data_IF_738069260478
#
_entry.id   IF_738069260478
#
_cell.length_a   1.000
_cell.length_b   1.000
_cell.length_c   1.000
_cell.angle_alpha   90.00
_cell.angle_beta   90.00
_cell.angle_gamma   90.00
#
_symmetry.space_group_name_H-M   'P 1'
#
loop_
_entity.id
_entity.type
_entity.pdbx_description
1 polymer ?
#
# COMPACT_ATOMS: atom_id res chain seq x y z
N UNK A 1 -8.84 3.79 30.64
CA UNK A 1 -8.90 5.37 29.40
C UNK A 1 -9.54 4.41 28.41
N UNK A 2 -10.39 5.12 27.30
CA UNK A 2 -11.18 4.25 26.37
C UNK A 2 -10.26 4.54 25.07
N UNK A 3 -10.23 3.46 24.48
CA UNK A 3 -9.45 3.74 23.34
C UNK A 3 -9.69 3.96 22.14
N UNK A 4 -9.42 5.15 21.52
CA UNK A 4 -10.00 6.07 20.38
C UNK A 4 -9.28 5.32 18.91
N UNK A 5 -9.80 4.76 18.67
CA UNK A 5 -9.63 4.31 17.29
C UNK A 5 -10.30 4.90 16.08
N UNK A 6 -9.66 5.30 14.97
CA UNK A 6 -9.86 6.67 13.34
C UNK A 6 -9.49 6.10 12.30
N UNK A 7 -10.77 5.57 11.37
CA UNK A 7 -10.05 4.92 10.00
C UNK A 7 -10.63 5.73 9.13
N UNK A 8 -9.67 5.98 8.32
CA UNK A 8 -9.47 7.34 6.84
C UNK A 8 -9.72 6.15 6.38
N UNK A 9 -10.53 6.11 5.40
CA UNK A 9 -11.01 5.47 4.04
C UNK A 9 -12.11 4.07 4.52
N UNK A 10 -12.82 4.59 5.42
CA UNK A 10 -13.72 2.79 6.05
C UNK A 10 -14.15 2.32 4.81
N UNK A 11 -14.79 2.95 3.97
CA UNK A 11 -15.73 2.57 2.98
C UNK A 11 -15.25 1.77 1.88
N UNK A 12 -13.54 1.61 1.89
CA UNK A 12 -12.82 0.56 0.93
C UNK A 12 -12.93 -0.96 1.27
N UNK A 13 -12.58 -1.65 0.57
CA UNK A 13 -12.62 -3.52 1.28
C UNK A 13 -12.01 -3.84 2.68
N UNK A 14 -10.91 -2.72 2.49
CA UNK A 14 -9.95 -2.91 4.32
C UNK A 14 -10.60 -2.04 5.27
N UNK A 15 -11.10 -1.57 4.92
CA UNK A 15 -12.08 -0.31 5.72
C UNK A 15 -13.02 -0.96 6.03
N UNK A 16 -13.70 -2.09 5.55
CA UNK A 16 -15.16 -2.59 5.89
C UNK A 16 -15.07 -4.14 6.45
N UNK A 17 -13.86 -4.49 5.92
CA UNK A 17 -13.47 -5.69 6.55
C UNK A 17 -12.81 -5.41 8.23
N UNK A 18 -12.44 -4.31 8.49
CA UNK A 18 -11.72 -4.25 10.02
C UNK A 18 -13.03 -3.70 10.75
N UNK A 19 -14.05 -2.86 10.46
CA UNK A 19 -15.77 -3.03 10.90
C UNK A 19 -15.94 -3.86 10.96
N UNK A 20 -16.42 -4.58 10.16
CA UNK A 20 -17.09 -6.37 10.72
C UNK A 20 -16.22 -6.80 11.82
N UNK A 21 -14.59 -7.01 11.49
CA UNK A 21 -13.82 -7.54 13.02
C UNK A 21 -14.61 -6.89 13.63
N UNK A 22 -14.15 -5.53 14.21
CA UNK A 22 -14.32 -4.70 15.72
C UNK A 22 -15.39 -4.85 15.83
N UNK A 23 -16.68 -5.17 15.09
CA UNK A 23 -18.02 -5.31 15.70
C UNK A 23 -18.18 -6.75 16.06
N UNK A 24 -18.10 -7.69 15.47
CA UNK A 24 -17.60 -9.09 16.09
C UNK A 24 -17.27 -9.17 17.31
N UNK A 25 -15.90 -8.37 17.52
CA UNK A 25 -15.46 -8.72 18.84
C UNK A 25 -15.84 -7.35 20.06
N UNK A 26 -16.51 -6.68 19.41
CA UNK A 26 -17.17 -5.48 20.68
C UNK A 26 -16.13 -4.47 20.79
N UNK A 27 -14.83 -4.29 19.64
CA UNK A 27 -14.25 -3.23 19.37
C UNK A 27 -15.11 -1.69 19.32
N UNK A 28 -14.77 -1.13 20.33
CA UNK A 28 -15.35 0.87 19.70
C UNK A 28 -14.75 1.02 18.69
N UNK A 29 -15.55 1.70 17.30
CA UNK A 29 -14.35 2.81 16.60
C UNK A 29 -14.76 4.24 17.07
N UNK A 30 -14.04 5.04 17.39
CA UNK A 30 -14.11 6.40 17.53
C UNK A 30 -14.69 6.83 16.53
N UNK A 31 -13.87 7.10 15.11
CA UNK A 31 -14.36 8.38 13.96
C UNK A 31 -14.08 7.03 13.16
N UNK A 32 -14.66 7.20 11.99
CA UNK A 32 -14.61 7.16 10.39
C UNK A 32 -14.78 7.94 9.12
N UNK A 33 -13.82 7.72 8.28
CA UNK A 33 -14.23 8.76 6.91
C UNK A 33 -14.06 8.18 5.58
N UNK A 34 -14.75 8.87 4.93
CA UNK A 34 -14.95 8.37 3.76
C UNK A 34 -14.60 9.49 2.64
N UNK A 35 -13.83 9.85 1.11
CA UNK A 35 -13.61 10.35 0.31
C UNK A 35 -14.64 10.95 -0.12
N UNK A 36 -15.66 10.57 -1.14
CA UNK A 36 -17.17 10.58 -1.40
C UNK A 36 -18.13 9.62 -0.90
N UNK A 37 -17.86 8.53 -0.98
CA UNK A 37 -19.49 7.23 -0.50
C UNK A 37 -19.57 7.62 0.36
N UNK A 38 -20.55 8.69 0.37
CA UNK A 38 -21.48 9.49 1.61
C UNK A 38 -22.42 8.16 2.35
N UNK A 39 -23.26 7.61 1.27
CA UNK A 39 -24.24 6.43 1.17
C UNK A 39 -23.82 4.65 1.72
N UNK A 40 -22.38 4.56 1.74
CA UNK A 40 -22.11 3.57 2.06
C UNK A 40 -21.19 4.34 3.70
N UNK A 41 -20.80 5.26 4.16
CA UNK A 41 -20.49 6.32 5.49
C UNK A 41 -21.91 5.90 6.05
N UNK A 42 -22.73 6.57 5.96
CA UNK A 42 -23.93 6.03 6.77
C UNK A 42 -24.23 5.04 7.07
N UNK A 43 -24.76 3.87 5.95
CA UNK A 43 -24.73 2.61 6.56
C UNK A 43 -23.85 1.91 7.43
N UNK A 44 -22.37 2.28 7.31
CA UNK A 44 -21.38 2.09 7.91
C UNK A 44 -21.77 2.97 9.41
N UNK A 45 -21.78 3.91 9.42
CA UNK A 45 -22.06 4.59 10.96
C UNK A 45 -23.15 4.05 11.65
N UNK A 46 -24.47 3.95 11.43
CA UNK A 46 -25.48 3.23 11.82
C UNK A 46 -25.35 1.79 11.87
N UNK A 47 -24.71 0.88 11.25
CA UNK A 47 -24.73 -0.54 11.35
C UNK A 47 -23.94 -0.83 12.09
N UNK A 48 -22.64 -0.22 12.60
CA UNK A 48 -21.58 -0.21 12.88
C UNK A 48 -21.33 1.05 14.88
N UNK A 49 -22.77 1.30 14.69
CA UNK A 49 -22.52 2.22 15.65
C UNK A 49 -21.43 3.29 16.23
N UNK A 50 -20.71 3.59 15.35
CA UNK A 50 -20.26 5.04 15.05
C UNK A 50 -20.52 6.54 15.57
N UNK A 51 -20.31 6.80 16.18
CA UNK A 51 -21.03 8.53 16.74
C UNK A 51 -19.86 9.62 15.42
N UNK A 52 -18.93 9.15 14.87
CA UNK A 52 -18.10 10.35 14.21
C UNK A 52 -18.11 9.65 12.92
N UNK A 53 -18.74 10.38 12.11
CA UNK A 53 -18.49 10.03 10.19
C UNK A 53 -18.61 11.18 9.55
N UNK A 54 -16.94 11.38 8.18
CA UNK A 54 -16.92 12.31 7.84
C UNK A 54 -16.55 12.13 6.66
N UNK A 55 -17.23 12.85 5.47
CA UNK A 55 -17.10 13.03 4.24
C UNK A 55 -15.92 13.64 3.83
N UNK A 56 -14.66 13.35 3.82
CA UNK A 56 -13.46 14.66 3.61
C UNK A 56 -13.20 14.91 1.96
N UNK A 57 -14.92 15.05 1.44
CA UNK A 57 -14.38 15.67 0.13
C UNK A 57 -15.31 16.82 0.35
N UNK A 58 -16.43 17.63 1.32
CA UNK A 58 -16.75 18.16 2.08
C UNK A 58 -16.12 19.11 2.60
N UNK A 59 -15.85 20.35 2.62
CA UNK A 59 -14.75 21.07 3.35
C UNK A 59 -15.24 21.37 4.49
N UNK A 60 -16.43 21.37 4.85
CA UNK A 60 -16.82 21.18 6.75
C UNK A 60 -16.93 20.44 7.20
N UNK A 61 -16.44 19.31 6.96
CA UNK A 61 -16.57 17.80 7.43
C UNK A 61 -15.25 17.97 7.54
N UNK A 62 -14.52 17.72 6.23
CA UNK A 62 -12.86 17.72 6.18
C UNK A 62 -12.59 18.49 7.41
N UNK A 63 -12.94 19.85 7.85
CA UNK A 63 -12.66 20.61 8.90
C UNK A 63 -12.95 20.14 10.13
N UNK A 64 -13.97 19.84 10.20
CA UNK A 64 -14.43 18.75 11.52
C UNK A 64 -13.53 17.31 12.26
N UNK A 65 -13.27 17.14 10.65
CA UNK A 65 -12.16 16.22 10.71
C UNK A 65 -10.97 16.01 11.15
N UNK A 66 -10.13 17.25 10.79
CA UNK A 66 -9.21 17.72 11.11
C UNK A 66 -8.87 18.46 13.16
N UNK A 67 -9.79 18.37 13.34
CA UNK A 67 -10.65 18.77 15.04
C UNK A 67 -10.37 17.31 15.84
N UNK A 68 -11.01 16.65 14.92
CA UNK A 68 -10.82 14.50 15.56
C UNK A 68 -9.45 14.13 15.71
N UNK A 69 -8.45 14.79 14.60
CA UNK A 69 -7.23 14.40 14.56
C UNK A 69 -6.15 14.93 16.15
N UNK A 70 -7.09 16.09 16.63
CA UNK A 70 -6.15 17.03 17.52
C UNK A 70 -6.27 16.42 18.47
N UNK A 71 -7.21 15.33 18.43
CA UNK A 71 -7.81 14.95 20.43
C UNK A 71 -6.39 13.44 20.49
N UNK A 72 -6.84 12.87 21.53
CA UNK A 72 -5.57 12.31 22.34
C UNK A 72 -6.00 10.44 21.23
N UNK A 73 -5.42 10.15 19.86
CA UNK A 73 -5.79 8.94 19.33
C UNK A 73 -5.00 7.89 19.45
N UNK A 74 -5.11 6.48 20.04
CA UNK A 74 -4.17 5.38 19.83
C UNK A 74 -3.90 4.80 18.96
N UNK A 75 -4.78 5.02 18.01
CA UNK A 75 -4.78 3.97 16.84
C UNK A 75 -5.77 4.18 15.77
N UNK A 76 -4.42 5.61 14.48
CA UNK A 76 -5.20 5.37 13.44
C UNK A 76 -4.92 5.29 11.91
N UNK A 77 -5.68 4.35 11.40
CA UNK A 77 -5.69 3.75 10.21
C UNK A 77 -5.59 4.56 9.01
N UNK A 78 -5.15 4.49 7.80
CA UNK A 78 -5.22 5.00 6.65
C UNK A 78 -5.08 3.72 5.47
N UNK A 79 -6.75 3.46 5.44
CA UNK A 79 -7.06 2.73 4.40
C UNK A 79 -7.71 3.02 2.92
N UNK A 80 -7.34 4.62 2.87
CA UNK A 80 -7.38 5.28 1.76
C UNK A 80 -6.95 4.55 0.60
N UNK A 81 -7.03 5.60 -0.42
CA UNK A 81 -6.17 5.68 -1.69
C UNK A 81 -5.39 6.98 -2.17
N UNK A 82 -4.20 7.20 -2.36
CA UNK A 82 -4.05 8.17 -3.37
C UNK A 82 -2.81 9.15 -1.95
N UNK A 83 -2.01 10.18 -2.13
CA UNK A 83 -1.03 10.95 -1.54
C UNK A 83 -2.13 12.14 -1.01
N UNK A 84 -3.30 12.25 -1.12
CA UNK A 84 -3.85 13.42 -0.58
C UNK A 84 -3.98 13.48 1.51
N UNK A 85 -4.20 11.66 1.26
CA UNK A 85 -3.63 11.71 3.31
C UNK A 85 -2.51 12.34 3.91
N UNK A 86 -1.70 12.81 3.34
CA UNK A 86 -0.77 12.94 3.75
C UNK A 86 -0.82 14.77 4.64
N UNK A 87 -1.34 15.28 3.86
CA UNK A 87 -2.13 16.57 5.18
C UNK A 87 -2.46 15.59 6.13
N UNK A 88 -3.14 15.08 6.41
CA UNK A 88 -4.01 14.55 7.70
C UNK A 88 -3.00 14.00 8.58
N UNK A 89 -2.24 12.64 8.01
CA UNK A 89 -0.73 12.56 8.83
C UNK A 89 0.09 13.86 9.40
N UNK A 90 0.23 14.80 8.79
CA UNK A 90 0.81 15.73 9.00
C UNK A 90 0.22 16.70 9.90
N UNK A 91 -0.92 17.12 9.90
CA UNK A 91 -1.98 17.37 11.53
C UNK A 91 -1.45 16.12 12.43
N UNK A 92 -2.14 15.00 12.46
CA UNK A 92 -2.08 14.19 13.04
C UNK A 92 -0.93 14.11 14.46
N UNK A 93 0.08 13.96 13.36
CA UNK A 93 1.91 14.18 14.03
C UNK A 93 2.18 15.55 14.70
N UNK A 94 1.44 16.42 14.64
CA UNK A 94 1.63 17.47 15.54
C UNK A 94 0.89 17.47 16.92
N UNK A 95 0.01 17.00 16.89
CA UNK A 95 -0.93 16.62 18.02
C UNK A 95 -0.88 15.10 18.99
N UNK A 96 -0.39 14.38 18.21
CA UNK A 96 -0.19 12.86 18.86
C UNK A 96 1.14 12.05 19.02
N UNK A 97 1.45 11.68 20.12
CA UNK A 97 2.35 10.91 20.59
C UNK A 97 2.32 9.73 21.36
N UNK A 98 3.18 8.04 20.79
CA UNK A 98 2.91 7.14 21.28
C UNK A 98 1.88 6.38 20.76
N UNK A 99 1.09 6.89 19.59
CA UNK A 99 -0.07 5.91 18.82
C UNK A 99 0.34 4.81 17.45
N UNK A 100 -0.29 3.65 17.61
CA UNK A 100 0.08 3.32 16.37
C UNK A 100 -0.42 4.21 14.79
N UNK A 101 0.07 3.88 13.81
CA UNK A 101 -0.30 4.58 12.75
C UNK A 101 0.15 3.41 11.61
N UNK A 102 -1.12 3.15 11.22
CA UNK A 102 -1.63 2.01 10.22
C UNK A 102 -1.81 2.10 9.26
N UNK A 103 -0.80 1.56 8.09
CA UNK A 103 -1.13 2.52 6.81
C UNK A 103 -0.83 1.50 6.08
N UNK A 104 -1.94 1.28 5.32
CA UNK A 104 -1.89 0.56 3.47
C UNK A 104 -1.85 1.37 2.55
N UNK A 105 -2.07 2.68 2.61
CA UNK A 105 -1.69 3.62 1.69
C UNK A 105 -0.64 3.81 0.66
N UNK A 106 -0.10 2.54 -0.24
CA UNK A 106 1.43 3.02 -0.41
C UNK A 106 1.54 4.33 -1.45
N UNK A 107 0.76 5.58 -1.72
CA UNK A 107 0.81 6.65 -2.43
C UNK A 107 1.06 7.13 -1.62
N UNK A 108 0.65 7.17 -0.05
CA UNK A 108 0.98 8.34 0.62
C UNK A 108 2.78 7.86 1.36
N UNK A 109 2.63 6.12 1.51
CA UNK A 109 4.35 6.60 2.13
C UNK A 109 5.21 6.81 0.54
N UNK A 110 5.05 6.42 -0.49
CA UNK A 110 5.96 7.15 -1.75
C UNK A 110 6.08 8.51 -1.61
N UNK A 111 4.69 9.03 -1.88
CA UNK A 111 5.00 10.65 -1.61
C UNK A 111 5.31 10.98 -0.74
N UNK A 112 5.23 10.34 0.73
CA UNK A 112 5.45 11.27 2.19
C UNK A 112 7.28 10.62 1.45
N UNK A 113 7.98 9.94 1.18
CA UNK A 113 9.30 9.39 1.50
C UNK A 113 10.12 9.75 2.75
N UNK A 114 11.24 9.93 2.80
CA UNK A 114 11.85 10.08 3.99
C UNK A 114 11.43 10.96 4.93
N UNK A 115 10.73 12.30 4.31
CA UNK A 115 10.26 12.97 5.21
C UNK A 115 8.79 12.35 5.60
N UNK A 116 8.26 11.92 5.71
CA UNK A 116 7.32 10.91 6.45
C UNK A 116 7.85 10.35 7.46
N UNK A 117 9.01 9.30 7.26
CA UNK A 117 9.19 8.35 7.58
C UNK A 117 10.55 9.19 9.32
N UNK A 118 10.92 10.67 8.94
CA UNK A 118 11.84 11.13 9.63
C UNK A 118 11.00 11.69 10.83
N UNK A 119 9.79 12.52 10.05
CA UNK A 119 8.23 12.68 10.93
C UNK A 119 7.81 11.68 11.86
N UNK A 120 7.55 10.07 11.94
CA UNK A 120 7.12 9.30 12.67
C UNK A 120 8.03 9.04 13.42
N UNK A 121 9.18 8.82 12.93
CA UNK A 121 10.21 8.61 14.24
C UNK A 121 10.29 9.95 14.87
N UNK A 122 10.33 10.49 14.86
CA UNK A 122 10.76 12.24 15.62
C UNK A 122 9.31 12.31 17.00
N UNK A 123 8.12 11.99 16.32
CA UNK A 123 6.78 11.75 16.95
C UNK A 123 6.44 11.02 18.36
N UNK A 124 7.30 10.27 17.98
CA UNK A 124 7.51 8.40 18.94
C UNK A 124 6.32 7.79 18.72
N UNK A 125 5.89 7.97 17.64
CA UNK A 125 4.46 6.97 17.10
C UNK A 125 5.12 6.19 16.40
N UNK A 126 4.30 4.72 16.93
CA UNK A 126 4.21 3.13 16.18
C UNK A 126 4.20 2.97 14.64
N UNK A 127 4.92 3.25 13.90
CA UNK A 127 4.25 3.03 12.21
C UNK A 127 4.03 1.38 12.48
N UNK A 128 2.71 0.66 11.81
CA UNK A 128 2.75 -0.44 11.46
C UNK A 128 2.24 -0.38 9.99
N UNK A 129 3.18 -1.35 9.17
CA UNK A 129 2.65 -1.12 7.40
C UNK A 129 1.35 -2.45 7.34
N UNK A 130 0.66 -2.13 6.82
CA UNK A 130 -0.52 -3.00 6.58
C UNK A 130 -0.66 -3.41 5.09
N UNK A 131 0.70 -3.31 4.37
CA UNK A 131 0.60 -4.30 2.96
C UNK A 131 1.08 -5.68 3.28
N UNK A 132 0.80 -6.25 2.95
CA UNK A 132 1.50 -7.86 3.17
C UNK A 132 2.73 -8.30 3.57
N UNK A 133 3.26 -7.84 2.60
CA UNK A 133 4.76 -8.01 2.17
C UNK A 133 5.42 -7.39 3.14
N UNK A 134 5.13 -5.84 3.60
CA UNK A 134 5.75 -5.16 4.35
C UNK A 134 5.83 -5.32 5.78
N UNK A 135 4.30 -5.83 5.96
CA UNK A 135 3.84 -6.51 6.90
C UNK A 135 4.37 -7.47 7.78
N UNK A 136 4.79 -8.38 6.96
CA UNK A 136 5.89 -9.60 7.06
C UNK A 136 7.31 -9.22 7.54
N UNK A 137 8.07 -8.36 7.49
CA UNK A 137 9.01 -7.77 7.96
C UNK A 137 8.62 -7.03 9.45
N UNK A 138 7.83 -6.34 9.71
CA UNK A 138 7.40 -5.98 10.73
C UNK A 138 7.95 -6.14 12.39
N UNK A 139 7.45 -8.16 12.03
CA UNK A 139 7.90 -8.71 13.40
C UNK A 139 9.16 -8.91 13.58
N UNK A 140 10.29 -9.09 12.36
CA UNK A 140 10.68 -9.74 12.06
C UNK A 140 12.35 -9.09 12.87
N UNK A 141 12.92 -9.41 14.03
CA UNK A 141 14.26 -8.87 14.70
C UNK A 141 15.46 -8.96 13.79
N UNK A 142 15.61 -8.30 12.57
CA UNK A 142 16.42 -7.96 11.89
C UNK A 142 16.84 -6.44 11.54
N UNK A 143 17.62 -6.01 11.94
CA UNK A 143 18.23 -4.83 11.73
C UNK A 143 18.66 -4.45 10.64
N UNK A 144 19.07 -3.29 9.97
CA UNK A 144 19.26 -2.90 8.71
C UNK A 144 20.81 -3.20 8.96
N UNK A 145 21.74 -3.51 9.68
CA UNK A 145 23.09 -3.42 9.29
C UNK A 145 23.40 -4.70 9.09
N UNK A 146 22.84 -5.54 9.38
CA UNK A 146 22.79 -7.28 9.25
C UNK A 146 22.51 -7.58 8.03
N UNK A 147 21.57 -6.62 7.54
CA UNK A 147 20.58 -6.78 6.25
C UNK A 147 21.26 -6.82 4.50
N UNK A 148 21.64 -8.03 3.75
CA UNK A 148 22.62 -8.09 2.64
C UNK A 148 21.75 -7.25 1.83
N UNK A 149 20.39 -8.20 1.51
CA UNK A 149 19.17 -8.46 0.95
C UNK A 149 18.08 -8.58 1.34
N UNK A 150 17.17 -8.03 0.93
CA UNK A 150 15.66 -8.53 0.84
C UNK A 150 14.25 -8.75 -0.51
N UNK A 151 13.66 -9.55 -0.42
CA UNK A 151 13.24 -10.19 -1.40
C UNK A 151 11.76 -10.21 -0.81
N UNK A 152 11.29 -9.35 -1.40
CA UNK A 152 9.39 -9.21 -1.28
C UNK A 152 8.71 -10.28 -2.22
N UNK A 153 7.54 -11.13 -2.10
CA UNK A 153 7.17 -12.02 -3.14
C UNK A 153 6.17 -11.40 -4.35
N UNK A 154 5.90 -11.98 -5.31
CA UNK A 154 4.86 -11.51 -6.05
C UNK A 154 3.87 -13.37 -6.10
N UNK A 155 2.58 -12.95 -6.31
CA UNK A 155 1.75 -13.96 -6.97
C UNK A 155 1.87 -14.59 -8.37
N UNK A 156 2.71 -13.22 -8.86
CA UNK A 156 2.85 -13.83 -10.43
C UNK A 156 1.42 -13.57 -11.18
N UNK A 157 0.48 -12.72 -10.51
CA UNK A 157 -0.83 -12.46 -10.91
C UNK A 157 -1.44 -13.58 -11.99
N UNK A 158 -2.21 -12.78 -12.99
CA UNK A 158 -3.43 -13.85 -13.82
C UNK A 158 -2.50 -13.91 -14.74
N UNK A 159 -0.89 -13.70 -15.25
CA UNK A 159 -0.56 -14.11 -16.31
C UNK A 159 0.82 -15.20 -16.35
N UNK A 160 1.55 -14.42 -15.34
CA UNK A 160 2.97 -15.65 -15.25
C UNK A 160 2.91 -17.04 -15.58
N UNK A 161 2.20 -17.84 -15.29
CA UNK A 161 2.27 -19.04 -14.91
C UNK A 161 1.76 -19.72 -16.15
N UNK A 162 0.99 -18.92 -17.19
CA UNK A 162 0.13 -19.15 -17.96
C UNK A 162 0.92 -18.38 -19.37
N UNK A 163 1.94 -19.28 -19.73
CA UNK A 163 3.16 -18.77 -20.73
C UNK A 163 2.46 -18.75 -22.41
N UNK A 164 0.91 -19.58 -22.41
CA UNK A 164 0.38 -19.43 -23.74
C UNK A 164 -0.63 -18.42 -23.82
N UNK A 165 -0.89 -17.45 -23.14
CA UNK A 165 -1.69 -16.14 -22.82
C UNK A 165 -0.24 -14.72 -23.66
N UNK A 166 -1.46 -14.61 -25.39
CA UNK A 166 -0.73 -13.50 -25.80
C UNK A 166 -1.79 -12.50 -25.25
N UNK A 167 -0.29 -11.36 -24.09
CA UNK A 167 -0.85 -10.40 -23.23
C UNK A 167 -1.33 -9.44 -24.46
N UNK A 168 -1.41 -9.05 -25.56
CA UNK A 168 -1.68 -8.61 -26.38
C UNK A 168 -3.50 -8.18 -26.87
N UNK A 169 -3.72 -9.66 -26.42
CA UNK A 169 -5.13 -9.66 -26.84
C UNK A 169 -6.27 -10.10 -25.28
N UNK A 170 -5.66 -10.00 -24.28
CA UNK A 170 -6.52 -9.97 -23.09
C UNK A 170 -7.38 -9.33 -22.70
N UNK A 171 -8.73 -9.85 -22.29
CA UNK A 171 -9.74 -9.18 -21.82
C UNK A 171 -9.64 -8.25 -20.48
N UNK A 172 -10.05 -7.20 -20.33
CA UNK A 172 -10.49 -6.85 -19.04
C UNK A 172 -10.32 -7.53 -17.69
N UNK A 173 -11.91 -8.44 -18.04
CA UNK A 173 -12.27 -9.46 -17.05
C UNK A 173 -11.28 -10.21 -16.70
N UNK A 174 -10.23 -10.67 -17.41
CA UNK A 174 -8.69 -11.58 -16.96
C UNK A 174 -7.78 -10.50 -16.09
N UNK A 175 -7.68 -9.36 -16.74
CA UNK A 175 -7.08 -8.59 -16.05
C UNK A 175 -7.29 -8.15 -14.60
N UNK A 176 -8.55 -7.66 -14.08
CA UNK A 176 -9.34 -7.76 -12.95
C UNK A 176 -9.63 -8.98 -12.77
N UNK A 177 -9.09 -10.07 -12.69
CA UNK A 177 -9.28 -11.31 -12.08
C UNK A 177 -7.83 -11.38 -10.97
N UNK A 178 -7.99 -11.64 -10.08
CA UNK A 178 -6.53 -12.23 -9.09
C UNK A 178 -6.90 -13.56 -8.59
N UNK A 179 -5.82 -14.16 -8.73
CA UNK A 179 -5.81 -16.09 -8.28
C UNK A 179 -5.68 -16.08 -6.54
N UNK A 180 -5.20 -15.15 -5.96
CA UNK A 180 -5.40 -15.27 -4.60
C UNK A 180 -5.87 -13.91 -3.68
N UNK A 181 -5.73 -13.04 -4.36
CA UNK A 181 -6.31 -11.53 -4.00
C UNK A 181 -8.11 -11.27 -4.13
N UNK A 182 -8.80 -10.60 -3.65
CA UNK A 182 -9.93 -9.34 -3.89
C UNK A 182 -9.35 -8.10 -3.55
N UNK A 183 -8.64 -7.85 -4.61
CA UNK A 183 -8.33 -6.47 -4.67
C UNK A 183 -9.14 -5.28 -5.23
N UNK A 184 -9.14 -3.70 -5.21
CA UNK A 184 -9.25 -2.52 -5.81
C UNK A 184 -8.81 -3.29 -7.77
N UNK A 185 -9.12 -2.33 -8.02
CA UNK A 185 -8.91 -2.28 -9.87
C UNK A 185 -7.51 -2.00 -10.16
N UNK A 186 -6.96 -0.81 -9.55
CA UNK A 186 -5.82 -0.02 -9.97
C UNK A 186 -4.95 -1.40 -9.23
N UNK A 187 -4.67 -2.26 -7.81
CA UNK A 187 -4.22 -2.98 -7.43
C UNK A 187 -4.30 -4.40 -8.02
N UNK A 188 -5.38 -4.49 -9.08
CA UNK A 188 -5.25 -6.04 -9.66
C UNK A 188 -4.34 -5.81 -10.97
N UNK A 189 -4.80 -4.24 -11.68
CA UNK A 189 -4.17 -4.03 -12.64
C UNK A 189 -2.65 -4.02 -12.37
N UNK A 190 -1.97 -3.64 -11.45
CA UNK A 190 -0.75 -3.19 -10.78
C UNK A 190 -0.20 -4.79 -10.79
N UNK A 191 -0.70 -5.57 -10.43
CA UNK A 191 -0.26 -6.71 -9.82
C UNK A 191 -0.23 -7.96 -10.94
N UNK A 192 -0.68 -7.25 -12.21
CA UNK A 192 -0.93 -8.52 -13.50
C UNK A 192 0.19 -7.99 -14.37
N UNK A 193 0.43 -6.55 -14.00
CA UNK A 193 2.05 -6.71 -15.00
C UNK A 193 3.60 -5.95 -13.93
N UNK A 194 3.71 -6.79 -12.91
CA UNK A 194 4.54 -5.82 -11.69
C UNK A 194 5.02 -4.88 -11.45
N UNK A 195 3.86 -3.49 -11.78
CA UNK A 195 4.10 -2.11 -11.29
C UNK A 195 3.62 -2.31 -9.93
N UNK A 196 3.02 -2.89 -9.31
CA UNK A 196 2.67 -3.11 -7.90
C UNK A 196 3.95 -3.36 -6.83
N UNK A 197 4.57 -4.67 -7.65
CA UNK A 197 6.33 -4.75 -6.77
C UNK A 197 6.51 -3.79 -6.85
N UNK A 198 7.16 -3.05 -7.90
CA UNK A 198 7.73 -1.95 -8.03
C UNK A 198 7.72 -0.59 -7.11
N UNK A 199 6.29 -0.16 -7.18
CA UNK A 199 5.59 0.49 -5.88
C UNK A 199 6.51 0.02 -4.70
N UNK A 200 5.70 -1.30 -4.13
CA UNK A 200 6.37 -1.99 -3.15
C UNK A 200 7.41 -2.09 -2.80
N UNK A 201 8.66 -1.99 -3.79
CA UNK A 201 10.22 -1.64 -3.28
C UNK A 201 10.01 -0.40 -2.89
N UNK A 202 9.78 0.92 -3.42
CA UNK A 202 10.09 1.78 -3.10
C UNK A 202 9.45 2.46 -2.05
N UNK A 203 7.98 2.03 -1.53
CA UNK A 203 7.43 1.63 0.01
C UNK A 203 8.59 0.91 0.98
N UNK A 204 8.99 0.22 0.63
CA UNK A 204 9.67 -0.64 1.83
C UNK A 204 11.18 -0.17 2.04
N UNK A 205 11.52 0.33 0.59
CA UNK A 205 12.49 1.46 0.95
C UNK A 205 12.53 2.62 1.87
N UNK A 206 11.66 2.98 1.70
CA UNK A 206 10.92 4.01 2.90
C UNK A 206 10.80 3.84 4.31
N UNK A 207 10.05 2.70 4.01
CA UNK A 207 9.90 1.79 5.56
C UNK A 207 10.53 1.69 6.25
N UNK A 208 11.48 0.96 5.90
CA UNK A 208 12.82 0.35 6.90
C UNK A 208 13.98 1.16 6.24
N UNK A 209 14.25 2.66 5.59
CA UNK A 209 15.09 3.21 5.27
C UNK A 209 16.27 2.43 4.58
N UNK A 210 15.65 1.23 3.45
CA UNK A 210 16.77 0.23 3.06
C UNK A 210 17.19 1.13 1.45
N UNK A 211 18.37 1.37 1.27
CA UNK A 211 18.60 1.40 -0.20
C UNK A 211 18.51 0.45 -1.57
N UNK A 212 17.35 0.85 -2.57
CA UNK A 212 16.66 0.00 -3.66
C UNK A 212 17.58 -0.50 -4.20
N UNK A 213 18.93 -0.77 -4.15
CA UNK A 213 19.86 -2.26 -4.46
C UNK A 213 19.69 -2.99 -3.42
N UNK A 214 19.51 -2.88 -2.09
CA UNK A 214 19.20 -4.00 -1.33
C UNK A 214 17.62 -5.19 -1.27
N UNK A 215 16.67 -4.09 -2.33
CA UNK A 215 15.43 -5.18 -2.32
C UNK A 215 15.00 -5.30 -3.87
N UNK A 216 14.70 -6.54 -3.73
CA UNK A 216 14.27 -7.33 -5.02
C UNK A 216 13.05 -7.97 -4.80
N UNK A 217 12.20 -8.41 -5.62
CA UNK A 217 11.30 -9.78 -5.66
C UNK A 217 11.10 -10.90 -6.49
N UNK A 218 11.27 -11.89 -5.95
CA UNK A 218 10.84 -13.47 -6.19
C UNK A 218 9.27 -13.69 -6.39
N UNK A 219 9.05 -14.63 -7.34
CA UNK A 219 7.74 -15.23 -7.60
C UNK A 219 7.25 -16.17 -6.53
N UNK A 220 6.13 -16.18 -5.93
CA UNK A 220 5.76 -17.30 -5.19
C UNK A 220 3.95 -17.33 -5.26
N UNK A 221 3.82 -18.50 -6.35
CA UNK A 221 2.80 -18.88 -6.73
C UNK A 221 1.37 -18.86 -5.51
N UNK A 222 2.04 -19.56 -4.89
CA UNK A 222 0.81 -19.86 -3.37
C UNK A 222 0.80 -18.48 -2.81
N UNK A 223 1.62 -17.41 -2.73
CA UNK A 223 1.82 -15.80 -2.12
C UNK A 223 1.29 -16.65 -0.28
N UNK A 224 1.87 -17.74 0.16
CA UNK A 224 2.22 -17.71 1.26
C UNK A 224 3.53 -17.52 1.95
N UNK A 225 5.06 -17.04 1.21
CA UNK A 225 5.79 -16.36 1.94
C UNK A 225 5.50 -15.38 1.24
N UNK A 226 5.92 -14.16 2.00
CA UNK A 226 5.82 -12.54 2.16
C UNK A 226 7.06 -12.00 1.68
N UNK A 227 8.04 -12.11 2.74
CA UNK A 227 9.27 -11.92 2.29
C UNK A 227 10.08 -12.59 2.44
N UNK A 228 11.52 -12.54 2.42
CA UNK A 228 12.98 -13.04 2.69
C UNK A 228 14.19 -12.45 2.89
N UNK A 229 14.58 -12.56 4.30
CA UNK A 229 15.77 -11.65 4.42
C UNK A 229 16.78 -12.15 4.35
N UNK A 230 18.19 -11.82 3.21
CA UNK A 230 19.17 -12.42 3.37
C UNK A 230 20.16 -11.45 4.50
N UNK A 231 20.86 -12.50 5.38
CA UNK A 231 22.02 -11.71 6.27
C UNK A 231 22.93 -11.45 5.73
N UNK A 232 23.59 -10.89 6.26
CA UNK A 232 25.18 -10.43 5.97
C UNK A 232 25.95 -12.23 6.61
N UNK A 233 25.68 -12.84 7.63
CA UNK A 233 26.02 -14.01 7.67
C UNK A 233 25.78 -15.35 6.78
N UNK A 234 25.12 -15.21 5.67
CA UNK A 234 24.06 -15.88 4.58
C UNK A 234 23.26 -17.23 5.57
N UNK A 235 22.80 -16.47 6.43
CA UNK A 235 21.66 -16.71 6.68
C UNK A 235 19.93 -16.14 5.83
N UNK A 236 19.06 -16.44 5.72
CA UNK A 236 18.31 -16.39 5.55
C UNK A 236 16.75 -16.46 6.30
N UNK A 237 16.13 -15.08 6.28
CA UNK A 237 14.40 -15.30 7.56
C UNK A 237 13.43 -15.69 6.52
N UNK A 238 12.88 -16.06 6.80
CA UNK A 238 11.17 -16.68 5.34
C UNK A 238 10.29 -16.09 6.46
N UNK A 239 9.77 -14.76 6.03
CA UNK A 239 8.30 -14.53 6.54
C UNK A 239 7.60 -15.06 5.83
N UNK A 240 6.25 -15.83 6.61
CA UNK A 240 5.03 -16.24 6.18
C UNK A 240 3.73 -16.06 7.10
N UNK A 241 2.73 -15.90 6.42
CA UNK A 241 1.71 -15.76 6.90
C UNK A 241 0.54 -16.16 6.27
N UNK A 242 -0.70 -16.77 6.45
CA UNK A 242 -1.94 -17.33 5.71
C UNK A 242 -2.43 -16.11 4.82
N UNK A 243 -2.95 -15.83 3.49
CA UNK A 243 -2.88 -14.79 2.63
C UNK A 243 -4.59 -14.28 3.37
N UNK A 244 -4.33 -13.26 4.37
CA UNK A 244 -5.80 -12.79 4.84
C UNK A 244 -5.40 -11.48 5.61
N UNK A 245 -5.52 -10.00 4.55
CA UNK A 245 -5.38 -9.25 5.40
C UNK A 245 -6.26 -8.64 6.45
N UNK A 246 -6.73 -9.31 7.37
CA UNK A 246 -7.14 -9.41 8.30
C UNK A 246 -6.27 -9.57 9.53
N UNK A 247 -5.16 -9.98 9.29
CA UNK A 247 -3.71 -10.44 9.86
C UNK A 247 -2.99 -8.81 10.44
N UNK A 248 -2.91 -8.46 9.64
CA UNK A 248 -2.46 -7.05 9.08
C UNK A 248 -3.33 -6.00 9.99
N UNK A 249 -4.49 -6.50 9.48
CA UNK A 249 -4.81 -5.34 9.83
C UNK A 249 -5.60 -4.89 11.42
N UNK A 250 -5.33 -6.15 12.21
CA UNK A 250 -5.58 -6.52 13.77
C UNK A 250 -4.41 -6.32 14.97
N UNK A 251 -3.44 -6.55 13.68
CA UNK A 251 -2.39 -6.09 14.78
C UNK A 251 -2.08 -4.91 15.85
N UNK A 252 -2.40 -3.32 14.85
CA UNK A 252 -2.37 -2.17 15.79
C UNK A 252 -3.40 -2.80 17.24
N UNK A 253 -4.44 -3.68 16.93
CA UNK A 253 -5.44 -3.63 17.82
C UNK A 253 -4.95 -4.76 18.72
N UNK A 254 -4.17 -5.71 18.85
CA UNK A 254 -3.51 -6.32 19.96
C UNK A 254 -2.75 -5.89 20.90
N UNK A 255 -2.20 -4.61 20.80
CA UNK A 255 -1.63 -3.55 21.99
C UNK A 255 -2.86 -3.42 22.55
N UNK A 256 -3.89 -2.93 22.32
CA UNK A 256 -5.04 -2.95 23.33
C UNK A 256 -6.12 -3.60 23.97
N UNK A 257 -6.16 -4.74 23.02
CA UNK A 257 -7.22 -5.90 22.86
C UNK A 257 -6.41 -7.56 23.06
N UNK A 258 -7.70 -8.30 24.06
CA UNK A 258 -6.92 -9.47 23.53
C UNK A 258 -8.10 -10.64 22.70
N UNK A 259 -6.57 -9.94 21.59
CA UNK A 259 -7.29 -10.45 20.14
C UNK A 259 -7.24 -12.58 20.11
N UNK A 260 -7.67 -13.01 19.72
CA UNK A 260 -7.60 -14.36 19.50
C UNK A 260 -6.54 -14.88 18.63
N UNK A 261 -5.78 -16.12 18.93
CA UNK A 261 -5.27 -16.40 18.30
C UNK A 261 -5.91 -17.24 17.08
N UNK A 262 -5.56 -17.00 15.44
CA UNK A 262 -6.20 -17.53 14.32
C UNK A 262 -5.14 -18.88 14.30
N UNK A 263 -5.65 -20.19 14.55
CA UNK A 263 -4.86 -21.68 14.00
C UNK A 263 -4.58 -21.71 13.09
N UNK A 264 -3.44 -21.96 13.09
CA UNK A 264 -2.61 -22.42 10.96
C UNK A 264 -3.03 -23.53 10.90
N UNK A 265 -3.54 -23.58 9.80
CA UNK A 265 -4.18 -25.14 9.02
C UNK A 265 -2.75 -25.07 8.51
N UNK A 266 -2.89 -26.57 8.81
CA UNK A 266 -1.48 -27.57 8.50
C UNK A 266 -1.40 -27.98 6.77
N UNK A 267 -2.21 -27.55 6.14
CA UNK A 267 -2.02 -27.85 4.77
C UNK A 267 -1.18 -26.11 4.47
N UNK A 268 -1.18 -25.23 5.37
CA UNK A 268 -0.09 -23.74 4.95
C UNK A 268 1.09 -24.42 4.66
N UNK A 269 1.70 -25.31 5.49
CA UNK A 269 3.02 -25.80 5.85
C UNK A 269 3.57 -27.64 4.99
N UNK A 270 2.93 -27.29 3.73
CA UNK A 270 3.45 -27.66 2.30
C UNK A 270 4.17 -27.09 1.35
N UNK A 271 5.16 -27.87 1.53
CA UNK A 271 6.44 -27.67 0.24
C UNK A 271 6.23 -26.76 -0.40
N UNK A 272 5.47 -27.11 -1.13
CA UNK A 272 4.56 -26.23 -2.12
C UNK A 272 4.37 -24.83 -2.37
N UNK A 273 3.63 -24.32 -1.23
CA UNK A 273 3.65 -22.91 -0.41
C UNK A 273 5.14 -22.23 -0.82
N UNK A 274 6.74 -22.72 -0.56
CA UNK A 274 7.86 -22.15 -0.08
C UNK A 274 8.64 -21.92 -1.70
N UNK A 275 7.60 -22.84 -2.69
CA UNK A 275 8.15 -22.94 -3.74
C UNK A 275 8.69 -21.21 -4.37
N UNK A 276 9.78 -20.76 -4.51
CA UNK A 276 9.97 -19.45 -5.17
C UNK A 276 11.16 -19.40 -6.51
N UNK A 277 10.43 -18.45 -7.20
CA UNK A 277 11.21 -18.37 -8.62
C UNK A 277 11.58 -16.82 -8.50
N UNK A 278 12.80 -16.82 -9.30
CA UNK A 278 13.24 -15.35 -9.67
C UNK A 278 12.60 -14.77 -11.40
N UNK A 279 12.22 -14.08 -11.18
CA UNK A 279 11.14 -13.30 -12.57
C UNK A 279 11.96 -13.09 -13.72
N UNK A 280 11.68 -14.03 -15.01
CA UNK A 280 12.75 -13.93 -15.92
C UNK A 280 11.42 -13.64 -17.38
N UNK A 281 10.53 -13.61 -17.28
CA UNK A 281 9.75 -13.47 -18.16
C UNK A 281 9.58 -12.75 -18.88
N UNK A 282 9.88 -12.21 -20.34
CA UNK A 282 10.38 -11.17 -21.10
C UNK A 282 9.25 -10.95 -21.54
N UNK A 283 7.85 -11.21 -21.68
CA UNK A 283 6.34 -10.97 -22.00
C UNK A 283 6.18 -9.66 -21.09
N UNK A 284 7.01 -9.58 -20.01
CA UNK A 284 6.46 -8.63 -18.77
C UNK A 284 7.44 -6.98 -18.98
N UNK A 285 6.86 -6.26 -19.97
CA UNK A 285 7.67 -4.66 -19.92
C UNK A 285 8.23 -4.45 -18.94
N UNK A 286 7.85 -4.66 -17.87
CA UNK A 286 8.16 -3.95 -15.90
C UNK A 286 9.43 -4.84 -15.68
N UNK A 287 9.46 -6.20 -16.17
CA UNK A 287 10.68 -6.80 -15.59
C UNK A 287 12.11 -6.06 -16.48
N UNK A 288 11.89 -6.02 -17.91
CA UNK A 288 12.79 -5.29 -18.94
C UNK A 288 13.10 -3.89 -18.08
N UNK A 289 12.49 -3.03 -17.80
CA UNK A 289 12.83 -1.83 -17.06
C UNK A 289 13.15 -1.56 -16.02
N UNK A 290 12.90 -2.90 -14.88
CA UNK A 290 13.13 -2.83 -13.66
C UNK A 290 14.58 -2.06 -13.51
N UNK A 291 15.77 -2.28 -13.90
CA UNK A 291 16.84 -1.72 -13.45
C UNK A 291 16.79 0.00 -13.71
N UNK A 292 15.79 0.57 -14.74
CA UNK A 292 15.52 1.91 -14.99
C UNK A 292 14.70 2.41 -13.63
N UNK A 293 13.65 1.24 -13.60
CA UNK A 293 13.22 1.95 -12.27
C UNK A 293 13.68 1.85 -10.91
N UNK A 294 14.07 1.17 -10.12
CA UNK A 294 15.26 1.18 -9.53
C UNK A 294 16.23 2.20 -9.35
N UNK A 295 16.40 3.22 -10.52
CA UNK A 295 17.39 4.14 -10.31
C UNK A 295 16.39 5.66 -10.23
N UNK A 296 15.23 5.82 -10.33
CA UNK A 296 14.37 6.85 -9.94
C UNK A 296 14.71 7.49 -8.65
N UNK A 297 14.76 8.72 -8.58
CA UNK A 297 14.80 9.79 -7.38
C UNK A 297 13.25 10.06 -7.25
N UNK A 298 13.50 10.65 -5.77
CA UNK A 298 12.10 10.33 -5.03
C UNK A 298 11.01 11.41 -6.06
N UNK A 299 10.82 12.29 -6.81
CA UNK A 299 10.46 12.82 -7.05
C UNK A 299 9.99 11.93 -8.48
N UNK A 300 10.83 11.82 -9.19
CA UNK A 300 10.56 10.56 -10.39
C UNK A 300 9.52 9.17 -10.02
N UNK A 301 9.73 9.29 -8.72
CA UNK A 301 8.88 7.75 -7.83
C UNK A 301 7.37 7.92 -7.83
N UNK A 302 7.25 9.48 -7.51
CA UNK A 302 6.24 10.22 -7.35
C UNK A 302 5.32 10.36 -8.48
N UNK A 303 6.10 10.70 -9.86
CA UNK A 303 5.69 11.17 -10.82
C UNK A 303 5.36 9.79 -11.79
N UNK A 304 5.78 8.86 -11.48
CA UNK A 304 5.22 7.41 -11.71
C UNK A 304 4.51 6.93 -11.63
N UNK A 305 3.70 6.86 -10.27
CA UNK A 305 2.70 6.80 -9.43
C UNK A 305 1.63 7.04 -9.88
N UNK A 306 1.87 8.78 -10.20
CA UNK A 306 0.57 9.55 -10.77
C UNK A 306 -0.03 9.30 -12.40
N UNK A 307 1.59 8.84 -12.96
CA UNK A 307 1.26 8.49 -14.41
C UNK A 307 0.50 6.91 -14.31
N UNK A 308 1.46 6.04 -13.79
CA UNK A 308 0.28 4.61 -13.86
C UNK A 308 -1.43 5.46 -13.21
N UNK A 309 -1.54 6.06 -12.30
CA UNK A 309 -2.97 6.01 -12.11
C UNK A 309 -3.60 6.99 -13.27
N UNK A 310 -2.86 8.05 -14.45
CA UNK A 310 -3.21 8.25 -15.56
C UNK A 310 -3.73 6.59 -16.41
N UNK A 311 -2.56 6.27 -16.54
CA UNK A 311 -2.48 4.75 -17.74
C UNK A 311 -3.84 3.91 -16.84
N UNK A 312 -4.00 3.72 -15.82
CA UNK A 312 -5.41 2.63 -15.25
C UNK A 312 -6.77 3.79 -15.83
N UNK A 313 -6.85 4.72 -15.57
CA UNK A 313 -7.95 5.68 -15.86
C UNK A 313 -8.25 5.36 -18.12
N UNK A 314 -6.62 5.50 -18.41
CA UNK A 314 -7.17 5.43 -20.02
C UNK A 314 -7.21 3.66 -19.91
N UNK A 315 -7.00 2.89 -19.90
CA UNK A 315 -7.20 1.30 -19.57
C UNK A 315 -8.79 0.99 -19.66
N UNK A 316 -9.00 1.70 -18.48
CA UNK A 316 -10.46 1.29 -18.04
C UNK A 316 -11.20 2.01 -19.01
N UNK A 317 -10.91 3.50 -19.66
CA UNK A 317 -11.85 3.83 -20.60
C UNK A 317 -11.59 3.22 -22.10
N UNK A 318 -10.84 2.30 -22.17
CA UNK A 318 -10.44 1.46 -23.57
C UNK A 318 -9.77 2.40 -24.42
N UNK A 319 -9.31 3.15 -23.79
CA UNK A 319 -7.82 4.40 -24.60
C UNK A 319 -6.67 3.65 -25.12
N UNK A 320 -6.50 3.04 -23.70
CA UNK A 320 -5.28 1.77 -23.73
C UNK A 320 -5.48 0.39 -23.64
N UNK A 321 -4.98 -0.19 -24.68
CA UNK A 321 -4.62 -1.78 -24.48
C UNK A 321 -3.69 -2.05 -23.47
N UNK A 322 -3.94 -3.52 -22.98
CA UNK A 322 -3.46 -3.97 -21.38
C UNK A 322 -1.42 -3.67 -22.22
N UNK A 323 -1.34 -4.36 -22.61
CA UNK A 323 0.15 -4.58 -23.48
C UNK A 323 1.33 -3.05 -23.99
N UNK A 324 0.05 -1.54 -23.74
CA UNK A 324 0.40 -0.55 -23.80
C UNK A 324 0.60 0.30 -22.73
N UNK A 325 0.02 -0.21 -21.40
CA UNK A 325 0.18 0.49 -20.58
C UNK A 325 1.80 0.80 -19.79
N UNK A 326 2.26 -0.32 -19.35
CA UNK A 326 4.02 -0.28 -19.40
C UNK A 326 4.27 1.05 -20.19
N UNK A 327 4.26 0.70 -21.52
CA UNK A 327 5.13 1.07 -22.67
C UNK A 327 4.58 2.95 -22.74
N UNK A 328 3.19 3.21 -21.58
CA UNK A 328 2.92 4.57 -21.62
C UNK A 328 3.63 4.85 -20.56
N UNK A 329 3.63 3.95 -19.50
CA UNK A 329 4.15 4.59 -18.10
C UNK A 329 6.04 5.03 -18.31
N UNK A 330 6.04 4.21 -19.38
CA UNK A 330 7.71 4.17 -19.73
C UNK A 330 7.71 5.52 -20.46
N UNK A 331 7.46 5.74 -21.82
CA UNK A 331 7.44 7.13 -22.09
C UNK A 331 7.33 8.05 -21.50
N UNK A 332 6.00 8.15 -20.36
CA UNK A 332 5.56 9.69 -19.87
C UNK A 332 7.30 9.73 -18.45
N UNK A 333 7.24 8.98 -17.95
CA UNK A 333 8.48 8.57 -17.27
C UNK A 333 9.59 9.74 -17.96
N UNK A 334 9.97 9.14 -19.18
CA UNK A 334 11.36 9.61 -19.94
C UNK A 334 11.10 11.11 -20.57
N UNK A 335 10.19 11.20 -20.53
CA UNK A 335 9.59 13.30 -21.06
C UNK A 335 10.08 13.79 -19.35
N UNK A 336 9.80 13.16 -18.17
CA UNK A 336 9.23 14.16 -17.26
C UNK A 336 10.71 13.41 -16.25
N UNK A 337 12.14 14.04 -16.52
CA UNK A 337 13.45 13.25 -16.08
C UNK A 337 13.60 14.70 -14.95
N UNK A 338 12.92 15.64 -14.24
CA UNK A 338 13.71 16.39 -13.42
C UNK A 338 13.74 15.48 -11.93
N UNK A 339 14.59 15.87 -11.50
CA UNK A 339 15.13 15.48 -10.21
C UNK A 339 14.43 16.07 -9.13
N UNK A 340 13.48 16.87 -8.36
CA UNK A 340 13.47 17.55 -7.37
C UNK A 340 13.36 17.17 -5.65
N UNK A 341 14.54 17.83 -5.16
CA UNK A 341 14.49 17.68 -3.69
C UNK A 341 13.19 18.32 -2.90
N UNK A 342 11.97 17.80 -2.09
CA UNK A 342 11.49 18.22 -1.51
C UNK A 342 12.07 18.50 -0.02
N UNK A 343 11.55 19.35 0.54
CA UNK A 343 12.05 20.48 1.95
C UNK A 343 10.43 19.87 2.84
N UNK A 344 9.34 19.59 2.20
CA UNK A 344 7.68 20.32 3.37
C UNK A 344 6.91 19.07 2.63
N UNK A 345 6.33 18.83 3.17
CA UNK A 345 4.59 18.21 2.66
C UNK A 345 4.17 18.98 1.96
N UNK A 346 4.12 20.27 2.30
CA UNK A 346 3.15 21.18 1.32
C UNK A 346 4.24 21.25 0.03
N UNK A 347 5.51 21.45 -0.16
CA UNK A 347 6.04 20.87 -1.79
C UNK A 347 5.31 19.93 -2.27
N UNK A 348 5.65 18.78 -1.52
CA UNK A 348 5.07 17.26 -2.76
C UNK A 348 4.07 17.63 -2.83
N UNK A 349 2.86 18.15 -1.95
CA UNK A 349 1.15 18.08 -2.40
C UNK A 349 1.04 19.33 -3.68
N UNK A 350 1.95 20.40 -3.15
CA UNK A 350 1.71 21.21 -4.76
C UNK A 350 2.20 20.92 -5.96
N UNK A 351 3.31 20.00 -5.82
CA UNK A 351 3.79 19.27 -6.93
C UNK A 351 3.15 18.01 -7.50
N UNK A 352 2.13 16.94 -6.83
CA UNK A 352 1.65 16.07 -6.94
C UNK A 352 0.29 16.97 -7.86
N UNK A 353 -0.22 18.18 -6.81
CA UNK A 353 -1.54 18.77 -7.99
C UNK A 353 -1.43 19.48 -9.02
N UNK A 354 0.25 19.99 -9.25
CA UNK A 354 0.27 20.80 -10.89
C UNK A 354 0.33 19.25 -11.61
N UNK A 355 1.02 18.29 -11.50
CA UNK A 355 1.23 17.20 -12.27
C UNK A 355 -0.26 16.20 -12.50
N UNK A 356 -0.88 16.17 -11.16
CA UNK A 356 -2.37 15.82 -11.68
C UNK A 356 -3.15 16.41 -12.63
N UNK A 357 -3.00 18.00 -12.74
CA UNK A 357 -4.16 18.82 -13.54
C UNK A 357 -2.95 18.36 -15.17
N UNK A 358 -1.36 18.60 -15.06
CA UNK A 358 -1.48 18.14 -16.39
C UNK A 358 -1.66 17.21 -17.27
N UNK A 359 -1.84 15.92 -16.27
CA UNK A 359 -2.38 14.07 -16.87
C UNK A 359 -3.81 14.59 -17.42
N UNK A 360 -4.59 15.25 -16.29
CA UNK A 360 -6.13 15.82 -16.50
C UNK A 360 -6.22 16.50 -18.45
N UNK A 361 -5.63 17.48 -18.18
CA UNK A 361 -5.67 18.02 -19.53
C UNK A 361 -5.05 17.47 -21.02
N UNK A 362 -3.99 16.71 -20.66
CA UNK A 362 -3.03 16.27 -21.61
C UNK A 362 -3.24 14.77 -21.83
N UNK A 363 -4.51 14.00 -21.35
CA UNK A 363 -4.55 12.72 -21.55
C UNK A 363 -6.18 12.24 -21.47
#
# INVERSE_FOLDING_TARGET
MKVKIVIVGSTGKLGTKLLNYTHQNSIPIYCITCFQNYKKLNAQKNKFRVNKAYVTSKSNEEKNFFKILEKNIQILYFLDFGSSSLKYINHFLKFNTNSFIAIANKEMIIAGGTLLQSKIKKSKNKFVPLDSEHFSLFNSNVTNDNIQKIYITASGGPFYFNKKINLSLVSKEKVLSHPKWKMGYNNLIDSSNFINKILEIYELSYIYNLPLKKIDFLISKEAFVHSIVHLNDNTLSINAFINDMIITLIKPLSYFYNIASMPINKKYLNSDNLKLEIPKDKRFLTLKYKKKLMKLSHSQQINLMIINNSAHKLYLSNKLKYNQIVKYIMSEVNKNNQNIKFKSFKSIMNYISSRNIYYKTNV
#
